data_IF_718947175584
#
_entry.id   IF_718947175584
#
_cell.length_a   1.000
_cell.length_b   1.000
_cell.length_c   1.000
_cell.angle_alpha   90.00
_cell.angle_beta   90.00
_cell.angle_gamma   90.00
#
_symmetry.space_group_name_H-M   'P 1'
#
loop_
_entity.id
_entity.type
_entity.pdbx_description
1 polymer ?
#
# COMPACT_ATOMS: atom_id res chain seq x y z
N UNK A 1 16.43 -13.13 7.19
CA UNK A 1 15.02 -13.51 6.45
C UNK A 1 15.04 -14.89 7.11
N UNK A 2 13.87 -15.25 8.23
CA UNK A 2 13.85 -16.45 8.65
C UNK A 2 13.07 -17.33 7.66
N UNK A 3 13.68 -18.52 7.56
CA UNK A 3 13.40 -19.40 6.61
C UNK A 3 12.23 -20.81 7.81
N UNK A 4 10.50 -20.49 7.99
CA UNK A 4 9.42 -20.95 8.70
C UNK A 4 9.70 -22.32 8.17
N UNK A 5 9.97 -22.47 6.88
CA UNK A 5 9.74 -23.78 6.84
C UNK A 5 10.58 -24.86 6.98
N UNK A 6 11.82 -24.66 7.78
CA UNK A 6 12.86 -25.07 8.13
C UNK A 6 12.96 -25.17 9.61
N UNK A 7 11.29 -25.01 10.35
CA UNK A 7 11.03 -25.33 11.64
C UNK A 7 10.81 -26.39 11.75
N UNK A 8 10.93 -27.68 12.47
CA UNK A 8 10.77 -28.83 12.77
C UNK A 8 9.41 -28.76 13.60
N UNK A 9 8.22 -27.40 13.58
CA UNK A 9 7.11 -27.24 14.59
C UNK A 9 6.12 -26.56 13.71
N UNK A 10 5.05 -27.01 14.12
CA UNK A 10 4.26 -26.03 13.61
C UNK A 10 4.33 -24.57 13.68
N UNK A 11 3.43 -23.45 13.08
CA UNK A 11 3.41 -22.18 13.15
C UNK A 11 2.48 -21.66 13.13
N UNK A 12 2.36 -21.05 14.94
CA UNK A 12 1.58 -20.53 14.82
C UNK A 12 0.83 -19.07 14.07
N UNK A 13 -0.71 -19.25 13.80
CA UNK A 13 -1.03 -17.97 12.81
C UNK A 13 -2.31 -17.92 13.24
N UNK A 14 -2.30 -16.36 13.61
CA UNK A 14 -3.42 -15.50 14.25
C UNK A 14 -4.13 -14.92 12.92
N UNK A 15 -5.52 -15.52 12.59
CA UNK A 15 -6.07 -13.91 11.54
C UNK A 15 -7.81 -13.74 12.06
N UNK A 16 -8.08 -12.91 11.58
CA UNK A 16 -9.59 -12.47 11.77
C UNK A 16 -10.63 -12.73 10.47
N UNK A 17 -9.61 -13.05 9.37
CA UNK A 17 -10.30 -12.80 8.18
C UNK A 17 -10.94 -14.32 7.50
N UNK A 18 -11.98 -14.87 7.70
CA UNK A 18 -13.01 -16.15 7.55
C UNK A 18 -12.53 -16.83 6.66
N UNK A 19 -11.53 -16.11 5.55
CA UNK A 19 -11.68 -16.75 4.31
C UNK A 19 -9.91 -17.24 4.51
N UNK A 20 -8.85 -16.71 5.41
CA UNK A 20 -8.15 -17.22 5.61
C UNK A 20 -7.98 -18.95 6.82
N UNK A 21 -8.70 -18.47 7.55
CA UNK A 21 -9.34 -19.41 8.46
C UNK A 21 -9.68 -20.91 7.81
N UNK A 22 -11.04 -20.59 6.53
CA UNK A 22 -11.29 -21.88 6.23
C UNK A 22 -10.48 -22.86 5.11
N UNK A 23 -9.28 -21.92 4.73
CA UNK A 23 -8.45 -22.36 3.83
C UNK A 23 -7.23 -22.73 4.11
N UNK A 24 -6.91 -22.10 5.13
CA UNK A 24 -5.07 -22.60 5.70
C UNK A 24 -5.43 -23.95 6.42
N UNK A 25 -5.79 -25.44 5.70
CA UNK A 25 -5.64 -26.28 6.29
C UNK A 25 -4.57 -27.60 6.11
N UNK A 26 -3.05 -26.86 5.27
CA UNK A 26 -1.80 -27.63 6.03
C UNK A 26 -1.33 -28.02 7.34
N UNK A 27 -1.14 -28.95 7.65
CA UNK A 27 -0.53 -29.31 9.56
C UNK A 27 0.18 -28.77 9.51
N UNK A 28 0.87 -27.82 8.90
CA UNK A 28 2.40 -27.17 8.78
C UNK A 28 1.95 -25.92 9.69
N UNK A 29 0.51 -25.75 9.60
CA UNK A 29 -0.16 -24.25 10.58
C UNK A 29 -1.11 -24.50 11.67
N UNK A 30 -1.37 -24.08 12.65
CA UNK A 30 -1.83 -23.81 13.55
C UNK A 30 -2.65 -22.85 13.73
N UNK A 31 -4.37 -22.48 13.53
CA UNK A 31 -4.53 -21.50 13.48
C UNK A 31 -4.50 -21.03 15.36
N UNK A 32 -4.50 -20.05 16.03
CA UNK A 32 -4.02 -19.74 17.30
C UNK A 32 -5.24 -18.51 17.37
N UNK A 33 -6.29 -18.30 18.74
CA UNK A 33 -6.84 -17.28 18.97
C UNK A 33 -6.75 -16.16 19.21
N UNK A 34 -5.19 -16.32 20.47
CA UNK A 34 -4.62 -15.23 20.89
C UNK A 34 -2.91 -14.29 20.34
N UNK A 35 -2.58 -13.20 20.38
CA UNK A 35 -1.47 -13.06 19.86
C UNK A 35 -0.12 -13.22 20.63
N UNK A 36 -0.55 -14.00 21.96
CA UNK A 36 1.06 -14.52 23.08
C UNK A 36 1.21 -15.99 21.71
N UNK A 37 2.99 -15.70 21.53
CA UNK A 37 3.00 -16.73 21.27
C UNK A 37 2.67 -17.19 19.27
N UNK A 38 2.53 -16.25 18.75
CA UNK A 38 2.17 -16.31 17.31
C UNK A 38 3.38 -15.96 16.75
N UNK A 39 3.29 -16.81 15.48
CA UNK A 39 4.41 -16.68 14.24
C UNK A 39 4.23 -15.76 13.22
N UNK A 40 2.60 -15.94 12.56
CA UNK A 40 2.25 -14.77 11.55
C UNK A 40 0.68 -14.22 12.11
N UNK A 41 0.52 -13.18 12.47
CA UNK A 41 -0.48 -12.01 12.32
C UNK A 41 -1.18 -12.14 10.84
N UNK A 42 -1.82 -12.53 10.28
CA UNK A 42 -2.80 -12.21 9.19
C UNK A 42 -4.37 -11.55 9.71
N UNK A 43 -4.12 -10.06 9.63
CA UNK A 43 -5.37 -9.43 9.80
C UNK A 43 -5.80 -8.24 8.80
N UNK A 44 -6.91 -8.05 8.54
CA UNK A 44 -7.29 -7.00 8.42
C UNK A 44 -7.38 -5.81 8.76
N UNK A 45 -7.53 -5.79 10.29
CA UNK A 45 -7.25 -4.78 10.96
C UNK A 45 -5.90 -3.82 10.59
N UNK A 46 -5.82 -2.78 11.00
CA UNK A 46 -4.47 -1.80 10.63
C UNK A 46 -3.80 -1.64 11.49
N UNK A 47 -2.42 -2.39 11.77
CA UNK A 47 -1.60 -2.24 12.86
C UNK A 47 -0.88 -0.89 12.94
N UNK A 48 -1.26 -0.36 14.40
CA UNK A 48 -0.75 0.83 14.13
C UNK A 48 0.43 1.09 14.85
N UNK A 49 1.47 -0.71 15.23
CA UNK A 49 2.62 -0.05 16.06
C UNK A 49 3.83 -1.00 14.78
N UNK A 50 3.63 -0.55 13.89
CA UNK A 50 4.97 -1.46 12.79
C UNK A 50 6.15 -1.45 13.28
N UNK A 51 6.35 -0.50 13.90
CA UNK A 51 7.76 0.05 14.63
C UNK A 51 8.50 -1.24 15.35
N UNK A 52 7.63 -1.25 16.49
CA UNK A 52 7.50 -2.09 17.82
C UNK A 52 7.37 -3.47 17.26
N UNK A 53 6.84 -4.10 16.11
CA UNK A 53 6.68 -5.23 15.80
C UNK A 53 7.44 -5.43 15.31
N UNK A 54 8.45 -4.47 14.61
CA UNK A 54 9.65 -5.19 13.11
C UNK A 54 10.77 -5.13 13.88
N UNK A 55 11.23 -4.41 15.25
CA UNK A 55 11.90 -4.12 15.74
C UNK A 55 12.20 -5.09 17.16
N UNK A 56 11.47 -5.51 17.37
CA UNK A 56 11.49 -6.68 18.55
C UNK A 56 10.83 -7.93 18.93
N UNK A 57 10.23 -8.03 17.43
CA UNK A 57 9.46 -9.18 17.38
C UNK A 57 10.33 -10.30 15.63
N UNK A 58 10.01 -11.71 16.36
CA UNK A 58 10.28 -12.31 15.09
C UNK A 58 8.93 -12.69 14.13
N UNK A 59 7.95 -12.08 14.42
CA UNK A 59 6.81 -12.26 13.48
C UNK A 59 6.61 -12.37 12.40
N UNK A 60 5.65 -12.35 11.42
CA UNK A 60 5.15 -12.40 10.25
C UNK A 60 3.94 -11.55 10.42
N UNK A 61 3.75 -10.56 9.12
CA UNK A 61 2.69 -10.06 9.71
C UNK A 61 2.21 -9.41 8.03
N UNK A 62 0.83 -9.38 7.90
CA UNK A 62 0.37 -9.33 6.20
C UNK A 62 0.04 -7.59 5.72
N UNK A 63 0.98 -6.81 6.60
CA UNK A 63 1.15 -5.47 6.32
C UNK A 63 2.48 -4.58 6.53
N UNK A 64 2.42 -3.58 5.50
CA UNK A 64 3.81 -3.30 5.19
C UNK A 64 3.74 -2.03 6.32
N UNK A 65 5.34 -0.99 6.34
CA UNK A 65 5.12 0.06 6.57
C UNK A 65 4.81 0.85 5.70
N UNK A 66 4.40 2.34 5.61
CA UNK A 66 4.19 2.95 4.53
C UNK A 66 3.29 2.61 3.31
N UNK A 67 2.49 1.80 3.34
CA UNK A 67 1.83 1.15 3.03
C UNK A 67 0.46 1.75 1.92
N UNK A 68 0.17 2.79 2.85
CA UNK A 68 -0.52 3.96 2.79
C UNK A 68 -0.52 4.75 1.50
N UNK A 69 1.06 4.73 1.49
CA UNK A 69 1.84 5.72 0.21
C UNK A 69 0.98 5.19 -1.36
N UNK A 70 0.99 3.90 -1.32
CA UNK A 70 0.51 3.51 -2.23
C UNK A 70 -1.37 3.18 -2.48
N UNK A 71 -1.43 2.91 -1.12
CA UNK A 71 -3.07 2.41 -1.34
C UNK A 71 -4.17 4.00 -1.09
N UNK A 72 -3.41 4.87 -0.64
CA UNK A 72 -3.95 6.68 -0.43
C UNK A 72 -4.31 7.11 -1.81
N UNK A 73 -5.31 7.38 -2.61
CA UNK A 73 -5.20 8.11 -4.03
C UNK A 73 -4.01 9.25 -4.01
N UNK A 74 -4.13 10.08 -3.13
CA UNK A 74 -3.74 11.29 -3.28
C UNK A 74 -2.38 11.37 -2.96
N UNK A 75 -2.15 10.67 -2.02
CA UNK A 75 -0.52 9.72 -1.48
C UNK A 75 0.18 9.76 -2.82
N UNK A 76 -0.70 8.31 -3.56
CA UNK A 76 0.16 7.97 -4.88
C UNK A 76 0.37 8.68 -6.28
N UNK A 77 -0.85 9.66 -6.16
CA UNK A 77 -0.93 10.35 -7.14
C UNK A 77 0.61 11.81 -7.38
N UNK A 78 0.51 11.89 -5.76
CA UNK A 78 2.10 12.66 -5.62
C UNK A 78 3.29 12.39 -5.40
N UNK A 79 3.17 10.75 -5.15
CA UNK A 79 4.38 9.88 -5.36
C UNK A 79 4.64 9.89 -6.85
N UNK A 80 3.93 9.23 -7.77
CA UNK A 80 3.43 8.75 -9.05
C UNK A 80 4.68 10.29 -9.74
N UNK A 81 4.02 11.47 -9.34
CA UNK A 81 4.78 12.73 -10.06
C UNK A 81 5.80 13.47 -9.37
N UNK A 82 6.59 12.68 -8.81
CA UNK A 82 8.09 13.31 -8.03
C UNK A 82 8.82 12.25 -8.38
N UNK A 83 8.11 10.93 -9.15
CA UNK A 83 9.25 9.69 -9.59
C UNK A 83 9.23 9.67 -10.86
N UNK A 84 8.00 10.71 -11.68
CA UNK A 84 8.65 10.69 -12.55
C UNK A 84 9.40 11.23 -13.63
N UNK A 85 10.34 10.69 -14.42
CA UNK A 85 11.36 11.55 -15.11
C UNK A 85 11.20 12.19 -16.66
N UNK A 86 9.33 11.72 -16.45
CA UNK A 86 8.89 12.73 -17.92
C UNK A 86 8.34 14.22 -17.68
N UNK A 87 9.11 15.28 -18.13
CA UNK A 87 8.58 16.44 -17.60
C UNK A 87 8.31 16.89 -18.59
N UNK A 88 6.60 17.27 -18.79
CA UNK A 88 6.46 18.53 -19.98
C UNK A 88 6.99 19.52 -19.97
N UNK A 89 7.79 20.30 -21.33
CA UNK A 89 8.96 20.83 -21.40
C UNK A 89 7.81 22.24 -21.47
N UNK A 90 6.52 22.18 -21.99
CA UNK A 90 5.48 23.50 -22.12
C UNK A 90 4.61 23.55 -20.68
N UNK A 91 4.25 22.53 -20.23
CA UNK A 91 3.31 22.93 -18.74
C UNK A 91 4.42 23.10 -17.51
N UNK A 92 5.50 22.95 -17.76
CA UNK A 92 6.69 21.51 -16.83
C UNK A 92 6.21 20.90 -15.68
N UNK A 93 4.77 20.24 -16.29
CA UNK A 93 4.76 19.48 -15.24
C UNK A 93 5.30 17.98 -15.50
N UNK A 94 5.63 17.24 -14.28
CA UNK A 94 5.68 15.65 -13.92
C UNK A 94 4.81 15.03 -14.18
N UNK A 95 4.75 13.98 -15.16
CA UNK A 95 3.68 12.87 -15.29
C UNK A 95 3.92 11.47 -15.49
N UNK A 96 3.50 10.70 -14.81
CA UNK A 96 3.69 8.94 -14.64
C UNK A 96 2.94 9.19 -16.13
N UNK A 97 3.38 7.86 -16.98
CA UNK A 97 2.98 7.44 -18.40
C UNK A 97 1.57 6.14 -18.33
N UNK A 98 1.36 6.07 -17.09
CA UNK A 98 0.28 5.00 -16.98
C UNK A 98 -0.75 5.74 -16.03
N UNK A 99 -0.13 6.74 -15.27
CA UNK A 99 -1.42 7.36 -14.12
C UNK A 99 -1.82 8.33 -15.38
N UNK A 100 -3.05 8.84 -15.47
CA UNK A 100 -3.27 9.55 -15.44
C UNK A 100 -3.36 11.36 -14.57
N UNK A 101 -3.35 12.54 -15.30
CA UNK A 101 -3.16 13.29 -14.26
C UNK A 101 -3.88 13.71 -13.25
N UNK A 102 -3.95 14.22 -11.71
CA UNK A 102 -4.40 13.73 -10.91
C UNK A 102 -4.04 14.83 -9.95
N UNK A 103 -5.35 15.53 -9.22
CA UNK A 103 -5.47 16.74 -8.24
C UNK A 103 -6.17 16.26 -7.29
N UNK A 104 -5.74 16.85 -6.10
CA UNK A 104 -6.33 16.73 -4.73
C UNK A 104 -7.16 17.96 -4.37
N UNK A 105 -8.51 18.02 -4.96
CA UNK A 105 -9.38 19.22 -5.09
C UNK A 105 -9.30 20.02 -3.50
N UNK A 106 -9.31 19.39 -2.36
CA UNK A 106 -8.92 19.54 -1.10
C UNK A 106 -8.12 20.95 -1.14
N UNK A 107 -6.43 20.63 -1.76
CA UNK A 107 -5.66 21.50 -1.88
C UNK A 107 -4.89 22.35 -3.01
N UNK A 108 -5.32 21.26 -4.24
CA UNK A 108 -4.79 21.63 -5.78
C UNK A 108 -6.36 22.21 -6.58
N UNK A 109 -6.90 22.98 -5.97
CA UNK A 109 -8.56 23.13 -7.16
C UNK A 109 -7.78 24.68 -7.91
N UNK A 110 -7.39 25.42 -7.55
CA UNK A 110 -6.79 26.06 -8.62
C UNK A 110 -5.93 25.48 -9.70
N UNK A 111 -4.77 24.62 -9.39
CA UNK A 111 -4.03 23.87 -10.43
C UNK A 111 -5.01 23.08 -11.56
N UNK A 112 -6.22 22.56 -11.06
CA UNK A 112 -7.42 21.36 -11.65
C UNK A 112 -7.77 22.30 -13.08
N UNK A 113 -7.82 23.43 -12.00
CA UNK A 113 -8.86 24.84 -13.24
C UNK A 113 -8.11 25.35 -13.90
N UNK A 114 -6.89 25.62 -13.61
CA UNK A 114 -5.79 26.05 -14.42
C UNK A 114 -5.35 25.07 -15.70
N UNK A 115 -5.35 23.86 -14.96
CA UNK A 115 -5.14 22.56 -16.22
C UNK A 115 -6.36 22.84 -17.30
N UNK A 116 -7.54 22.19 -16.94
CA UNK A 116 -8.97 21.95 -17.04
C UNK A 116 -9.11 23.20 -18.49
N UNK A 117 -8.62 24.94 -18.35
CA UNK A 117 -8.77 25.74 -19.08
C UNK A 117 -7.66 25.76 -19.59
N UNK A 118 -6.06 25.14 -19.77
CA UNK A 118 -5.46 24.81 -20.60
C UNK A 118 -5.42 24.04 -21.93
N UNK A 119 -6.27 22.75 -21.26
CA UNK A 119 -6.32 21.46 -21.79
C UNK A 119 -7.61 22.04 -22.80
N UNK A 120 -8.68 22.46 -22.78
CA UNK A 120 -9.65 23.03 -23.53
C UNK A 120 -9.77 23.77 -24.61
N UNK A 121 -8.30 24.70 -24.22
CA UNK A 121 -8.07 25.59 -25.48
C UNK A 121 -7.12 24.97 -26.30
N UNK A 122 -6.01 23.98 -25.76
CA UNK A 122 -5.37 23.05 -27.05
C UNK A 122 -6.47 21.84 -27.73
N UNK A 123 -7.20 21.56 -26.98
CA UNK A 123 -8.40 21.24 -27.93
C UNK A 123 -9.08 21.12 -28.68
N UNK A 124 -9.05 22.68 -28.41
CA UNK A 124 -9.58 23.89 -29.50
C UNK A 124 -9.35 23.77 -31.19
N UNK A 125 -7.21 23.30 -31.18
CA UNK A 125 -6.82 23.90 -31.94
C UNK A 125 -6.41 22.19 -32.78
N UNK A 126 -6.61 21.16 -32.38
CA UNK A 126 -6.49 20.06 -33.03
C UNK A 126 -7.50 19.17 -33.74
#
# INVERSE_FOLDING_TARGET
MVDLTKLNRTINVFTDVELVRDNLIDKRFQLVEYLSDVDIIFTRKHLNDLTNLCENTQQFINQHPFENIINIKDLLAIICRRTSSSIDKETLQSYSLWLPTTFNLNHELPEFISYFHHREKSAIFS
#
